data_IF_362198778220
#
_entry.id   IF_362198778220
#
_cell.length_a   1.000
_cell.length_b   1.000
_cell.length_c   1.000
_cell.angle_alpha   90.00
_cell.angle_beta   90.00
_cell.angle_gamma   90.00
#
_symmetry.space_group_name_H-M   'P 1'
#
loop_
_entity.id
_entity.type
_entity.pdbx_description
1 polymer ?
#
# COMPACT_ATOMS: atom_id res chain seq x y z
N UNK A 1 27.32 11.10 45.21
CA UNK A 1 27.69 11.51 46.42
C UNK A 1 28.77 12.69 46.97
N UNK A 2 29.57 12.32 47.19
CA UNK A 2 30.94 13.00 47.55
C UNK A 2 31.22 14.00 46.63
N UNK A 3 31.85 13.07 45.59
CA UNK A 3 32.34 14.08 43.98
C UNK A 3 30.80 15.06 43.53
N UNK A 4 29.66 14.71 43.95
CA UNK A 4 28.63 15.90 43.35
C UNK A 4 28.54 16.90 44.40
N UNK A 5 28.61 17.15 45.82
CA UNK A 5 29.08 17.76 46.44
C UNK A 5 30.08 18.70 46.60
N UNK A 6 30.87 18.16 45.97
CA UNK A 6 31.87 19.41 45.83
C UNK A 6 31.82 20.01 44.83
N UNK A 7 30.86 18.95 43.56
CA UNK A 7 31.02 19.88 41.88
C UNK A 7 29.69 21.26 42.67
N UNK A 8 28.82 20.40 42.88
CA UNK A 8 27.79 21.73 43.71
C UNK A 8 28.27 22.61 44.43
N UNK A 9 29.26 22.89 45.32
CA UNK A 9 29.90 23.95 46.94
C UNK A 9 30.80 24.63 45.61
N UNK A 10 31.38 24.38 44.41
CA UNK A 10 31.95 24.61 43.79
C UNK A 10 31.23 25.31 42.45
N UNK A 11 30.14 24.80 42.26
CA UNK A 11 29.34 25.18 41.17
C UNK A 11 29.79 25.43 39.85
N UNK A 12 28.29 24.36 39.59
CA UNK A 12 28.23 23.75 37.79
C UNK A 12 29.06 24.47 36.81
N UNK A 13 28.52 25.61 36.87
CA UNK A 13 29.22 27.00 35.80
C UNK A 13 30.40 27.42 35.64
N UNK A 14 31.29 27.22 37.02
CA UNK A 14 32.64 26.62 37.34
C UNK A 14 33.52 25.81 36.51
N UNK A 15 32.48 25.23 36.28
CA UNK A 15 33.44 23.64 35.69
C UNK A 15 33.99 23.97 34.27
N UNK A 16 35.30 23.46 34.11
CA UNK A 16 35.70 23.76 32.64
C UNK A 16 34.75 22.55 31.85
N UNK A 17 34.36 23.16 30.53
CA UNK A 17 33.88 22.38 29.57
C UNK A 17 34.61 22.00 28.64
N UNK A 18 34.68 20.85 28.31
CA UNK A 18 35.48 19.60 27.33
C UNK A 18 34.54 19.23 26.71
N UNK A 19 35.02 18.69 25.45
CA UNK A 19 34.19 17.71 24.47
C UNK A 19 35.03 16.21 24.81
N UNK A 20 34.03 15.58 24.56
CA UNK A 20 34.70 13.93 25.24
C UNK A 20 35.20 13.58 23.91
N UNK A 21 36.46 13.01 24.12
CA UNK A 21 37.36 12.57 23.07
C UNK A 21 37.02 11.52 22.47
N UNK A 22 36.69 11.06 21.39
CA UNK A 22 35.98 9.91 20.69
C UNK A 22 36.92 9.37 19.73
N UNK A 23 37.28 8.31 19.39
CA UNK A 23 37.44 7.80 18.06
C UNK A 23 36.13 7.73 17.19
N UNK A 24 36.02 8.39 15.75
CA UNK A 24 35.04 8.39 14.82
C UNK A 24 35.56 6.78 13.58
N UNK A 25 34.46 6.32 13.84
CA UNK A 25 34.56 5.40 12.72
C UNK A 25 33.17 5.63 12.08
N UNK A 26 33.11 5.56 10.90
CA UNK A 26 31.97 5.22 9.91
C UNK A 26 31.25 4.28 10.10
N UNK A 27 29.87 4.09 10.46
CA UNK A 27 28.92 3.03 10.38
C UNK A 27 28.36 2.52 8.31
N UNK A 28 28.85 0.75 8.73
CA UNK A 28 28.17 0.54 7.43
C UNK A 28 26.60 0.49 7.77
N UNK A 29 25.90 1.07 6.38
CA UNK A 29 24.32 1.83 6.74
C UNK A 29 23.91 0.68 5.17
N UNK A 30 23.53 -0.26 4.95
CA UNK A 30 23.09 -0.99 4.08
C UNK A 30 22.32 -0.18 3.03
N UNK A 31 22.35 -0.07 1.61
CA UNK A 31 21.88 0.64 0.28
C UNK A 31 20.23 -0.05 0.34
N UNK A 32 20.37 -1.30 0.76
CA UNK A 32 18.78 -1.82 0.39
C UNK A 32 17.99 -1.28 1.76
N UNK A 33 18.30 -0.67 2.55
CA UNK A 33 17.50 -0.07 3.82
C UNK A 33 17.19 1.25 3.61
N UNK A 34 16.31 1.79 3.55
CA UNK A 34 15.67 2.73 2.98
C UNK A 34 15.00 3.66 4.49
N UNK A 35 15.34 4.73 4.69
CA UNK A 35 15.09 5.20 5.58
C UNK A 35 13.75 5.79 5.88
N UNK A 36 13.04 5.71 7.00
CA UNK A 36 11.47 6.11 7.25
C UNK A 36 11.13 7.42 6.32
N UNK A 37 12.02 8.16 6.45
CA UNK A 37 11.90 9.77 5.95
C UNK A 37 11.72 10.09 4.17
N UNK A 38 12.57 8.76 3.50
CA UNK A 38 12.08 9.14 2.63
C UNK A 38 10.76 8.44 1.64
N UNK A 39 10.19 7.29 2.52
CA UNK A 39 9.16 7.16 2.46
C UNK A 39 8.02 7.93 2.75
N UNK A 40 7.95 8.92 3.95
CA UNK A 40 7.20 10.03 4.54
C UNK A 40 7.19 10.95 3.40
N UNK A 41 8.23 11.30 2.54
CA UNK A 41 8.54 12.39 1.93
C UNK A 41 7.70 11.64 0.33
N UNK A 42 7.78 10.54 -0.09
CA UNK A 42 7.22 10.39 -1.19
C UNK A 42 5.49 10.49 -1.23
N UNK A 43 4.87 10.45 -0.15
CA UNK A 43 3.36 10.35 0.31
C UNK A 43 3.37 11.90 0.64
N UNK A 44 4.12 12.78 1.19
CA UNK A 44 4.26 14.28 1.07
C UNK A 44 3.68 14.15 -0.61
N UNK A 45 4.86 13.95 -1.75
CA UNK A 45 4.83 14.07 -3.09
C UNK A 45 3.53 14.14 -3.57
N UNK A 46 2.73 12.89 -2.86
CA UNK A 46 1.45 12.25 -3.95
C UNK A 46 0.43 13.22 -2.61
N UNK A 47 0.36 14.51 -2.43
CA UNK A 47 -0.12 15.22 -1.58
C UNK A 47 -0.85 14.60 -0.76
N UNK A 48 -0.30 13.91 0.16
CA UNK A 48 -0.98 12.92 1.53
C UNK A 48 -0.29 14.06 2.92
N UNK A 49 -0.66 14.38 3.69
CA UNK A 49 -1.06 15.04 4.51
C UNK A 49 -0.12 14.61 6.22
N UNK A 50 0.95 14.23 6.58
CA UNK A 50 1.43 13.44 7.29
C UNK A 50 0.45 14.25 8.90
N UNK A 51 -0.07 12.93 9.74
CA UNK A 51 -0.61 13.60 11.17
C UNK A 51 -0.08 12.66 11.99
N UNK A 52 -0.51 12.83 13.67
CA UNK A 52 -0.02 12.11 14.47
C UNK A 52 -0.97 11.66 15.17
N UNK A 53 -1.69 10.64 15.89
CA UNK A 53 -3.13 10.04 16.62
C UNK A 53 -2.35 9.76 17.54
N UNK A 54 -3.43 9.98 18.84
CA UNK A 54 -3.10 9.19 19.78
C UNK A 54 -2.90 7.58 19.81
N UNK A 55 -2.35 6.57 20.54
CA UNK A 55 -2.10 5.55 20.73
C UNK A 55 -2.75 4.62 21.24
N UNK A 56 -3.56 5.57 22.49
CA UNK A 56 -4.75 4.81 22.84
C UNK A 56 -6.37 5.41 22.27
N UNK A 57 -6.96 4.49 22.35
CA UNK A 57 -8.61 4.73 21.32
C UNK A 57 -9.39 4.73 22.54
N UNK A 58 -10.78 4.97 21.93
CA UNK A 58 -12.11 4.72 22.75
C UNK A 58 -12.32 3.32 21.88
N UNK A 59 -12.77 2.48 23.07
CA UNK A 59 -12.92 0.93 23.17
C UNK A 59 -13.98 0.46 21.91
N UNK A 60 -14.84 1.76 21.83
CA UNK A 60 -16.29 1.74 21.21
C UNK A 60 -15.91 2.04 19.86
N UNK A 61 -15.11 2.73 19.51
CA UNK A 61 -14.63 3.19 18.23
C UNK A 61 -13.79 2.00 17.67
N UNK A 62 -13.26 1.78 18.17
CA UNK A 62 -11.69 0.69 18.04
C UNK A 62 -12.40 -0.63 17.65
N UNK A 63 -14.27 -0.98 18.83
CA UNK A 63 -15.12 -2.34 17.93
C UNK A 63 -15.10 -2.12 16.67
N UNK A 64 -15.69 -1.13 16.64
CA UNK A 64 -16.63 -0.61 15.34
C UNK A 64 -15.65 -0.93 14.22
N UNK A 65 -14.13 -0.06 13.94
CA UNK A 65 -13.53 -0.03 13.19
C UNK A 65 -12.12 -0.82 13.20
N UNK A 66 -12.45 -1.78 14.09
CA UNK A 66 -10.99 -2.73 13.98
C UNK A 66 -11.80 -4.12 13.41
N UNK A 67 -11.33 -5.28 13.85
CA UNK A 67 -11.46 -6.62 13.23
C UNK A 67 -12.79 -7.03 14.55
N UNK A 68 -13.22 -6.44 15.31
CA UNK A 68 -14.31 -6.66 16.31
C UNK A 68 -13.65 -7.39 17.96
N UNK A 69 -12.22 -7.37 18.08
CA UNK A 69 -11.11 -7.98 18.92
C UNK A 69 -10.79 -6.83 19.79
N UNK A 70 -10.93 -7.28 21.19
CA UNK A 70 -10.38 -5.92 21.99
C UNK A 70 -8.99 -6.23 21.89
N UNK A 71 -8.74 -4.78 22.27
CA UNK A 71 -7.30 -4.53 22.10
C UNK A 71 -6.72 -4.52 23.99
N UNK A 72 -4.87 -4.24 23.61
CA UNK A 72 -4.50 -4.15 25.29
C UNK A 72 -5.22 -2.73 26.16
N UNK A 73 -6.18 -2.92 27.22
CA UNK A 73 -6.58 -1.60 27.86
C UNK A 73 -5.54 -1.27 28.85
N UNK A 74 -5.66 0.08 29.36
CA UNK A 74 -4.87 0.70 30.48
C UNK A 74 -5.33 0.27 31.78
N UNK A 75 -4.96 0.22 32.61
CA UNK A 75 -5.08 0.19 33.96
C UNK A 75 -6.00 1.43 34.41
N UNK A 76 -5.34 2.76 34.25
CA UNK A 76 -5.17 4.34 35.10
C UNK A 76 -5.43 5.26 33.60
N UNK A 77 -6.85 5.14 32.53
CA UNK A 77 -6.59 5.55 31.83
C UNK A 77 -6.85 7.19 32.06
N UNK A 78 -6.04 8.57 30.92
CA UNK A 78 -6.60 9.90 31.27
C UNK A 78 -7.97 10.07 31.02
N UNK A 79 -8.90 9.46 30.49
CA UNK A 79 -10.16 9.97 30.13
C UNK A 79 -10.72 8.35 29.64
N UNK A 80 -11.93 8.00 29.85
CA UNK A 80 -12.22 6.87 29.49
C UNK A 80 -12.82 6.49 27.89
N UNK A 81 -13.05 7.38 26.77
CA UNK A 81 -12.26 7.46 25.28
C UNK A 81 -11.14 7.48 25.31
N UNK A 82 -10.27 7.36 26.07
CA UNK A 82 -8.53 7.21 25.89
C UNK A 82 -8.48 5.65 26.61
N UNK A 83 -8.82 4.62 26.58
CA UNK A 83 -8.78 3.77 27.71
C UNK A 83 -8.25 2.62 27.03
N UNK A 84 -8.01 2.12 25.55
CA UNK A 84 -7.37 0.96 24.92
C UNK A 84 -6.23 1.40 23.95
N UNK A 85 -5.61 0.66 23.60
CA UNK A 85 -3.97 0.57 22.66
C UNK A 85 -4.66 0.31 21.30
N UNK A 86 -4.39 1.02 20.41
CA UNK A 86 -4.64 0.85 19.21
C UNK A 86 -4.20 -0.30 18.34
N UNK A 87 -5.58 -1.07 18.00
CA UNK A 87 -4.68 -2.23 17.41
C UNK A 87 -4.38 -1.99 15.48
N UNK A 88 -4.93 -1.19 15.06
CA UNK A 88 -4.50 -0.29 13.77
C UNK A 88 -4.57 1.29 13.58
N UNK A 89 -3.95 1.83 12.63
CA UNK A 89 -3.88 3.25 12.42
C UNK A 89 -5.31 3.72 11.65
N UNK A 90 -6.32 2.68 11.85
CA UNK A 90 -7.53 3.21 10.97
C UNK A 90 -8.45 3.70 11.86
N UNK A 91 -8.70 3.50 13.17
CA UNK A 91 -9.97 4.90 14.18
C UNK A 91 -9.14 5.68 14.10
N UNK A 92 -7.97 5.85 14.61
CA UNK A 92 -6.96 7.57 14.84
C UNK A 92 -7.23 8.52 13.19
N UNK A 93 -7.14 7.47 12.60
CA UNK A 93 -6.93 7.77 11.00
C UNK A 93 -8.56 8.31 10.44
N UNK A 94 -9.75 7.77 10.71
CA UNK A 94 -11.00 8.07 10.71
C UNK A 94 -11.51 9.51 11.50
N UNK A 95 -11.09 8.95 12.90
CA UNK A 95 -11.33 10.04 13.48
C UNK A 95 -11.11 11.33 13.12
N UNK A 96 -9.44 11.39 12.72
CA UNK A 96 -8.66 12.91 11.91
C UNK A 96 -9.08 13.52 10.57
N UNK A 97 -9.77 12.40 9.95
CA UNK A 97 -10.67 12.46 8.76
C UNK A 97 -12.47 13.48 8.82
N UNK A 98 -12.45 12.71 10.25
CA UNK A 98 -14.23 12.97 10.76
C UNK A 98 -14.00 14.78 11.08
N UNK A 99 -12.90 15.15 11.99
CA UNK A 99 -12.17 16.13 12.81
C UNK A 99 -12.43 17.75 11.35
N UNK A 100 -11.95 16.96 10.07
CA UNK A 100 -11.91 17.68 9.84
C UNK A 100 -13.07 17.94 8.10
N UNK A 101 -13.87 17.24 8.28
CA UNK A 101 -14.84 17.15 7.93
C UNK A 101 -16.07 17.77 8.11
N UNK A 102 -15.88 17.77 9.53
CA UNK A 102 -16.57 18.52 10.45
C UNK A 102 -16.78 20.11 10.26
N UNK A 103 -15.14 20.60 9.44
CA UNK A 103 -15.05 22.10 9.58
C UNK A 103 -14.73 22.17 7.64
N UNK A 104 -15.77 21.40 7.56
CA UNK A 104 -16.58 21.38 5.94
C UNK A 104 -14.90 21.39 5.10
N UNK A 105 -13.74 21.06 5.33
CA UNK A 105 -13.05 20.30 4.33
C UNK A 105 -13.64 19.35 3.03
N UNK A 106 -13.93 19.55 1.80
CA UNK A 106 -14.16 18.65 1.47
C UNK A 106 -13.39 17.30 0.73
N UNK A 107 -12.27 17.84 1.17
CA UNK A 107 -10.88 16.50 0.58
C UNK A 107 -10.42 16.88 1.69
N UNK A 108 -9.77 15.39 2.35
CA UNK A 108 -8.70 15.33 3.04
C UNK A 108 -7.93 14.00 2.96
N UNK A 109 -6.62 14.25 2.74
CA UNK A 109 -5.69 12.78 2.85
C UNK A 109 -4.41 12.88 3.45
N UNK A 110 -4.29 11.83 4.34
CA UNK A 110 -3.77 11.74 5.61
C UNK A 110 -2.86 10.51 5.71
N UNK A 111 -1.71 10.75 6.13
CA UNK A 111 -0.75 9.73 6.40
C UNK A 111 -0.70 9.47 8.10
N UNK A 112 0.01 8.19 8.24
CA UNK A 112 0.39 8.19 9.80
C UNK A 112 1.66 6.68 9.33
N UNK A 113 2.22 6.96 10.60
CA UNK A 113 3.17 6.21 11.23
C UNK A 113 3.50 5.58 12.56
N UNK A 114 3.44 4.82 12.78
CA UNK A 114 3.25 4.21 14.48
C UNK A 114 2.96 3.11 14.50
N UNK A 115 3.13 2.53 16.27
CA UNK A 115 2.54 1.23 16.36
C UNK A 115 1.62 1.29 16.87
N UNK A 116 1.54 -0.34 16.57
CA UNK A 116 -0.07 -1.09 16.99
C UNK A 116 0.09 -1.87 17.72
N UNK A 117 -0.75 -2.34 18.68
CA UNK A 117 -0.74 -3.34 20.21
C UNK A 117 -1.58 -4.49 19.72
N UNK A 118 -0.94 -5.30 19.21
CA UNK A 118 -2.04 -6.65 18.96
C UNK A 118 -1.82 -7.90 19.70
N UNK A 119 -2.67 -7.77 21.05
CA UNK A 119 -2.25 -8.85 21.64
C UNK A 119 -2.22 -10.30 21.35
N UNK A 120 -0.71 -10.91 21.29
CA UNK A 120 -1.07 -12.25 20.56
C UNK A 120 -1.11 -13.16 21.82
N UNK A 121 -1.25 -14.64 21.79
CA UNK A 121 -0.99 -16.09 22.88
C UNK A 121 0.50 -15.78 24.50
N UNK A 122 1.45 -15.02 23.70
CA UNK A 122 2.13 -15.74 24.80
C UNK A 122 3.22 -13.83 24.74
N UNK A 123 3.13 -13.33 23.70
CA UNK A 123 3.56 -12.31 23.56
C UNK A 123 2.49 -10.82 22.74
N UNK A 124 3.07 -9.25 23.31
CA UNK A 124 2.21 -8.40 22.61
C UNK A 124 3.05 -8.01 21.17
N UNK A 125 2.54 -8.15 19.72
CA UNK A 125 2.89 -7.29 18.34
C UNK A 125 2.65 -5.99 18.69
N UNK A 126 3.70 -4.99 18.84
CA UNK A 126 3.88 -4.01 18.28
C UNK A 126 4.61 -3.64 17.56
N UNK A 127 4.49 -3.94 16.28
CA UNK A 127 5.11 -3.64 14.77
C UNK A 127 4.41 -2.27 14.58
N UNK A 128 5.27 -1.44 14.09
CA UNK A 128 5.28 -0.28 13.36
C UNK A 128 4.52 -0.57 12.16
N UNK A 129 3.29 0.27 11.73
CA UNK A 129 2.42 0.44 10.85
C UNK A 129 2.67 2.35 9.82
N UNK A 130 2.11 1.82 9.03
CA UNK A 130 1.99 2.57 8.12
C UNK A 130 0.35 2.78 7.56
N UNK A 131 -0.14 3.86 7.67
CA UNK A 131 -1.48 4.14 7.63
C UNK A 131 -1.98 5.30 6.43
N UNK A 132 -3.07 4.89 5.79
CA UNK A 132 -3.33 5.85 4.67
C UNK A 132 -4.44 6.51 4.25
N UNK A 133 -5.13 7.66 4.28
CA UNK A 133 -6.26 7.65 4.43
C UNK A 133 -6.51 8.81 3.52
N UNK A 134 -7.41 8.76 2.22
CA UNK A 134 -8.18 9.88 1.22
C UNK A 134 -9.62 9.27 1.71
N UNK A 135 -10.01 10.76 0.97
CA UNK A 135 -11.38 11.01 1.19
C UNK A 135 -11.67 12.22 0.17
N UNK A 136 -12.90 12.20 -0.55
CA UNK A 136 -13.63 13.41 -0.79
C UNK A 136 -13.26 13.54 -2.52
N UNK A 137 -13.13 14.97 -2.87
CA UNK A 137 -12.84 15.00 -3.97
C UNK A 137 -10.96 14.28 -4.52
N UNK A 138 -11.24 13.81 -5.74
CA UNK A 138 -9.53 13.48 -6.27
C UNK A 138 -8.14 14.49 -6.20
N UNK A 139 -8.94 15.47 -6.96
CA UNK A 139 -7.96 16.29 -7.07
C UNK A 139 -8.53 17.62 -6.29
N UNK A 140 -7.49 18.76 -5.96
CA UNK A 140 -8.10 20.01 -5.70
C UNK A 140 -8.98 20.91 -6.66
N UNK A 141 -9.75 21.89 -6.13
CA UNK A 141 -10.54 22.24 -6.94
C UNK A 141 -9.96 22.64 -8.18
N UNK A 142 -10.39 22.05 -9.36
CA UNK A 142 -9.73 22.52 -10.86
C UNK A 142 -10.91 22.11 -11.92
N UNK A 143 -10.60 22.50 -13.26
CA UNK A 143 -11.36 23.38 -14.46
C UNK A 143 -11.62 21.81 -15.03
N UNK A 144 -11.17 20.60 -14.94
CA UNK A 144 -10.69 19.68 -16.49
C UNK A 144 -11.54 18.13 -15.24
N UNK A 145 -11.54 18.41 -13.99
CA UNK A 145 -11.63 17.07 -13.04
C UNK A 145 -12.64 17.39 -11.91
N UNK A 146 -13.53 17.16 -12.05
CA UNK A 146 -14.36 16.94 -11.10
C UNK A 146 -14.79 15.58 -10.80
N UNK A 147 -14.33 14.51 -9.53
CA UNK A 147 -14.52 12.78 -9.49
C UNK A 147 -14.03 12.88 -7.85
N UNK A 148 -14.73 12.33 -7.07
CA UNK A 148 -14.17 11.56 -6.23
C UNK A 148 -13.31 10.41 -6.47
N UNK A 149 -12.69 10.48 -4.89
CA UNK A 149 -11.40 9.54 -4.94
C UNK A 149 -12.13 8.59 -4.79
N UNK A 150 -11.48 7.18 -6.08
CA UNK A 150 -12.02 5.65 -5.53
C UNK A 150 -10.78 4.52 -5.02
N UNK A 151 -11.15 3.20 -5.05
CA UNK A 151 -9.63 2.51 -4.50
C UNK A 151 -8.51 2.54 -5.50
N UNK A 152 -9.11 2.63 -6.74
CA UNK A 152 -7.82 2.81 -7.65
C UNK A 152 -7.22 3.95 -7.35
N UNK A 153 -7.34 5.13 -7.21
CA UNK A 153 -6.12 6.14 -6.35
C UNK A 153 -5.12 5.33 -5.33
N UNK A 154 -6.04 4.95 -4.26
CA UNK A 154 -5.03 4.62 -3.10
C UNK A 154 -4.05 3.78 -3.45
N UNK A 155 -4.50 2.42 -4.10
CA UNK A 155 -3.91 1.52 -4.80
C UNK A 155 -2.78 2.15 -5.78
N UNK A 156 -2.72 2.82 -6.73
CA UNK A 156 -1.67 3.53 -7.29
C UNK A 156 -0.85 4.18 -6.14
N UNK A 157 -1.05 5.10 -5.04
CA UNK A 157 -0.06 5.48 -4.30
C UNK A 157 0.67 4.32 -3.25
N UNK A 158 -0.12 3.73 -3.03
CA UNK A 158 0.58 2.15 -2.26
C UNK A 158 1.54 1.09 -3.46
N UNK A 159 1.36 1.23 -4.46
CA UNK A 159 2.14 0.55 -5.31
C UNK A 159 3.20 1.57 -5.78
N UNK A 160 3.44 2.61 -5.61
CA UNK A 160 4.52 3.66 -5.62
C UNK A 160 5.03 3.31 -4.59
N UNK A 161 4.73 3.50 -3.13
CA UNK A 161 5.21 3.43 -2.59
C UNK A 161 6.37 2.15 -2.14
N UNK A 162 5.67 0.73 -2.68
CA UNK A 162 6.57 -0.21 -2.50
C UNK A 162 7.90 -0.10 -3.79
N UNK A 163 7.77 0.90 -4.16
CA UNK A 163 8.94 1.27 -5.58
C UNK A 163 10.36 1.80 -5.24
N UNK A 164 10.14 2.66 -4.64
CA UNK A 164 10.29 3.84 -3.79
C UNK A 164 12.28 3.31 -3.54
N UNK A 165 12.31 2.01 -3.31
CA UNK A 165 13.74 1.23 -2.88
C UNK A 165 13.48 -0.17 -3.93
N UNK A 166 12.95 -0.40 -4.73
CA UNK A 166 13.28 -1.76 -5.90
C UNK A 166 12.41 -2.22 -4.62
N UNK A 167 11.46 -2.44 -3.84
CA UNK A 167 11.08 -3.45 -2.54
C UNK A 167 10.51 -4.31 -3.63
N UNK A 168 9.46 -4.43 -4.97
CA UNK A 168 9.16 -4.64 -5.67
C UNK A 168 7.70 -4.65 -5.93
N UNK A 169 6.80 -4.95 -6.74
CA UNK A 169 5.44 -4.94 -6.80
C UNK A 169 4.79 -5.37 -5.39
N UNK A 170 3.44 -4.77 -5.46
CA UNK A 170 2.30 -5.61 -4.56
C UNK A 170 1.56 -6.16 -5.09
N UNK A 171 1.45 -7.48 -4.32
CA UNK A 171 -0.01 -8.37 -5.02
C UNK A 171 -0.88 -8.28 -4.05
N UNK A 172 -2.30 -8.16 -4.84
CA UNK A 172 -3.28 -7.69 -4.25
C UNK A 172 -4.36 -8.50 -4.48
N UNK A 173 -5.06 -9.48 -3.17
CA UNK A 173 -6.38 -10.22 -3.30
C UNK A 173 -7.60 -9.80 -2.46
N UNK A 174 -8.95 -10.25 -3.17
CA UNK A 174 -9.99 -9.99 -2.87
C UNK A 174 -10.16 -10.11 -1.25
N UNK A 175 -10.19 -9.18 0.28
CA UNK A 175 -10.59 -9.84 0.82
C UNK A 175 -11.85 -9.40 2.08
N UNK A 176 -11.81 -9.24 2.91
CA UNK A 176 -13.15 -9.18 4.22
C UNK A 176 -12.50 -8.66 5.10
N UNK A 177 -12.84 -7.25 5.52
CA UNK A 177 -12.30 -6.43 7.02
C UNK A 177 -13.91 -5.73 7.27
N UNK A 178 -14.61 -5.87 8.79
CA UNK A 178 -15.36 -5.73 9.52
C UNK A 178 -15.46 -3.62 9.43
N UNK A 179 -14.93 -3.61 8.89
CA UNK A 179 -14.38 -1.93 8.77
C UNK A 179 -14.75 -1.71 7.08
N UNK A 180 -14.64 -2.34 6.17
CA UNK A 180 -14.91 -2.09 4.97
C UNK A 180 -15.75 -2.79 4.67
N UNK A 181 -16.43 -2.24 2.82
CA UNK A 181 -17.17 -2.43 2.10
C UNK A 181 -16.95 -3.93 1.49
N UNK A 182 -17.90 -4.77 1.18
CA UNK A 182 -17.62 -6.46 0.39
C UNK A 182 -17.60 -5.55 -1.08
N UNK A 183 -16.32 -6.13 -1.29
CA UNK A 183 -15.95 -5.53 -3.15
C UNK A 183 -15.10 -4.93 -2.98
N UNK A 184 -15.06 -4.09 -1.94
CA UNK A 184 -13.98 -3.02 -2.00
C UNK A 184 -12.97 -3.07 -1.48
N UNK A 185 -12.50 -4.33 -1.10
CA UNK A 185 -11.49 -4.56 0.46
C UNK A 185 -10.42 -5.63 -0.46
N UNK A 186 -9.37 -5.29 0.04
CA UNK A 186 -8.00 -6.07 -0.72
C UNK A 186 -7.39 -6.14 0.34
N UNK A 187 -6.52 -7.45 0.82
CA UNK A 187 -5.47 -7.73 1.55
C UNK A 187 -3.86 -7.41 0.57
N UNK A 188 -3.22 -6.59 1.18
CA UNK A 188 -1.87 -6.23 0.45
C UNK A 188 -0.74 -7.42 0.63
N UNK A 189 0.39 -7.95 -0.40
CA UNK A 189 1.25 -8.44 -0.08
C UNK A 189 2.70 -8.08 -0.88
N UNK A 190 4.33 -8.02 -0.01
CA UNK A 190 5.25 -7.78 -0.49
C UNK A 190 5.73 -8.82 -0.61
N UNK A 191 6.99 -9.35 -1.78
CA UNK A 191 7.50 -10.83 -1.50
C UNK A 191 6.60 -12.25 -0.91
N UNK A 192 5.69 -12.39 -1.14
CA UNK A 192 4.77 -13.34 -0.52
C UNK A 192 4.36 -13.43 1.43
N UNK A 193 4.54 -11.89 1.51
CA UNK A 193 4.29 -11.93 2.68
C UNK A 193 3.10 -10.66 3.12
N UNK A 194 1.93 -10.86 3.74
CA UNK A 194 1.04 -10.12 3.89
C UNK A 194 1.48 -8.84 4.74
N UNK A 195 1.06 -7.71 4.34
CA UNK A 195 1.48 -6.17 4.71
C UNK A 195 0.49 -5.65 5.36
N UNK A 196 -0.61 -5.97 4.77
CA UNK A 196 -2.25 -5.54 5.61
C UNK A 196 -3.35 -5.51 5.17
N UNK A 197 -4.27 -4.67 4.95
CA UNK A 197 -5.74 -4.43 4.44
C UNK A 197 -5.64 -2.51 3.91
N UNK A 198 -6.11 -2.80 2.97
CA UNK A 198 -6.77 -1.57 1.68
C UNK A 198 -8.31 -1.73 1.85
N UNK A 199 -9.19 -0.68 2.17
CA UNK A 199 -10.45 -0.78 1.43
C UNK A 199 -11.31 0.24 1.59
N UNK A 200 -12.68 0.47 1.18
CA UNK A 200 -13.12 1.51 1.15
C UNK A 200 -13.99 1.09 2.73
N UNK A 201 -14.13 2.52 3.46
CA UNK A 201 -14.85 2.52 4.57
C UNK A 201 -16.48 2.16 4.37
N UNK A 202 -16.86 1.56 5.40
CA UNK A 202 -18.67 0.42 4.93
C UNK A 202 -19.43 2.03 5.17
N UNK A 203 -20.48 1.85 4.23
CA UNK A 203 -20.77 3.05 3.99
C UNK A 203 -21.73 3.12 4.83
N UNK A 204 -22.32 2.11 5.38
CA UNK A 204 -23.20 2.15 7.06
C UNK A 204 -22.54 2.93 8.50
N UNK A 205 -20.92 2.61 8.31
CA UNK A 205 -20.03 3.13 9.60
C UNK A 205 -19.94 4.59 8.80
N UNK A 206 -19.59 4.97 7.68
CA UNK A 206 -19.94 5.92 6.74
C UNK A 206 -20.10 7.22 7.06
N UNK A 207 -21.90 6.39 7.28
CA UNK A 207 -23.52 7.35 7.65
C UNK A 207 -23.40 7.15 9.22
N UNK A 208 -22.28 6.69 9.91
CA UNK A 208 -22.49 6.36 11.69
C UNK A 208 -21.75 7.75 11.85
N UNK A 209 -20.50 7.74 11.10
CA UNK A 209 -19.32 9.11 11.24
C UNK A 209 -19.70 10.57 10.33
N UNK A 210 -20.87 10.48 10.08
CA UNK A 210 -21.23 11.80 9.44
C UNK A 210 -20.23 11.78 8.21
N UNK A 211 -19.82 10.87 7.25
CA UNK A 211 -18.95 11.16 6.07
C UNK A 211 -19.63 11.17 4.71
N UNK A 212 -20.43 11.90 4.65
CA UNK A 212 -20.67 12.02 3.32
C UNK A 212 -20.51 11.14 2.14
N UNK A 213 -19.32 11.31 2.04
CA UNK A 213 -18.17 11.14 0.99
C UNK A 213 -17.76 9.95 0.79
N UNK A 214 -16.96 9.35 -0.75
CA UNK A 214 -16.08 7.71 -0.07
C UNK A 214 -14.72 7.88 0.86
N UNK A 215 -14.59 7.42 2.19
CA UNK A 215 -13.18 7.63 2.08
C UNK A 215 -12.41 6.20 1.84
N UNK A 216 -11.31 6.24 1.30
CA UNK A 216 -10.52 4.80 1.22
C UNK A 216 -9.38 4.40 2.37
N UNK A 217 -8.91 3.68 2.97
CA UNK A 217 -7.84 3.31 4.05
C UNK A 217 -7.26 2.55 3.63
N UNK A 218 -6.07 2.50 4.38
CA UNK A 218 -4.71 1.59 4.25
C UNK A 218 -4.21 1.39 5.67
N UNK A 219 -3.74 0.38 5.47
CA UNK A 219 -3.29 -0.23 7.74
C UNK A 219 -2.14 -0.91 6.97
N UNK A 220 -0.99 -1.03 6.66
CA UNK A 220 0.05 -1.78 6.08
C UNK A 220 1.46 -1.89 7.35
N UNK A 221 2.07 -2.99 7.64
CA UNK A 221 3.00 -3.31 8.48
C UNK A 221 4.11 -2.61 7.39
N UNK A 222 4.93 -1.94 8.74
CA UNK A 222 5.95 -1.01 8.00
C UNK A 222 7.44 -1.80 7.58
N UNK A 223 7.75 -2.76 8.38
CA UNK A 223 9.42 -2.81 8.10
C UNK A 223 9.46 -3.71 6.54
N UNK A 224 8.81 -4.40 6.49
CA UNK A 224 8.90 -4.33 4.65
C UNK A 224 9.08 -3.89 3.87
N UNK A 225 8.26 -3.13 3.97
CA UNK A 225 8.36 -1.12 2.88
C UNK A 225 9.47 -0.47 3.40
N UNK A 226 10.40 -0.74 4.20
CA UNK A 226 11.64 -0.09 4.51
C UNK A 226 12.88 -0.97 3.77
N UNK A 227 12.61 -1.94 3.45
CA UNK A 227 13.83 -2.62 2.96
C UNK A 227 13.68 -3.20 1.44
N UNK A 228 14.50 -2.87 0.57
CA UNK A 228 14.52 -2.43 -0.93
C UNK A 228 15.36 -3.78 -1.19
N UNK A 229 15.67 -3.47 -2.65
CA UNK A 229 17.06 -4.19 -3.05
C UNK A 229 17.87 -3.29 -4.05
N UNK A 230 19.25 -3.26 -3.85
CA UNK A 230 19.72 -2.91 -4.69
C UNK A 230 19.77 -3.31 -5.69
N UNK A 231 19.31 -2.52 -6.54
CA UNK A 231 19.02 -2.58 -8.35
C UNK A 231 20.99 -3.51 -9.14
N UNK A 232 20.27 -4.21 -9.32
CA UNK A 232 21.41 -4.92 -10.54
C UNK A 232 21.90 -4.43 -11.63
N UNK A 233 22.80 -4.29 -12.46
CA UNK A 233 22.47 -3.86 -13.56
C UNK A 233 22.24 -4.82 -14.92
N UNK A 234 21.66 -4.17 -15.64
CA UNK A 234 20.99 -5.12 -16.92
C UNK A 234 20.68 -4.74 -18.33
N UNK A 235 21.77 -5.44 -18.99
CA UNK A 235 22.23 -4.95 -20.46
C UNK A 235 20.83 -4.60 -20.80
N UNK A 236 21.03 -3.47 -21.46
CA UNK A 236 19.17 -2.70 -22.62
C UNK A 236 19.82 -3.40 -23.92
N UNK A 237 18.53 -4.09 -24.38
CA UNK A 237 18.81 -4.88 -25.68
C UNK A 237 19.11 -3.21 -26.94
N UNK A 238 19.39 -3.72 -27.68
CA UNK A 238 19.49 -3.04 -28.82
C UNK A 238 19.23 -3.43 -30.10
N UNK A 239 18.32 -3.98 -29.84
CA UNK A 239 17.19 -4.92 -30.78
C UNK A 239 15.86 -4.14 -30.50
N UNK A 240 14.78 -4.08 -31.54
CA UNK A 240 13.22 -3.22 -31.55
C UNK A 240 12.58 -4.27 -30.63
N UNK A 241 11.59 -3.60 -29.81
CA UNK A 241 10.63 -3.83 -28.91
C UNK A 241 9.78 -4.12 -30.01
N UNK A 242 8.97 -5.16 -29.95
CA UNK A 242 7.30 -5.38 -30.42
C UNK A 242 6.05 -5.32 -29.26
N UNK A 243 4.95 -4.98 -29.76
CA UNK A 243 3.82 -4.69 -28.86
C UNK A 243 2.83 -5.76 -29.69
N UNK A 244 1.93 -6.40 -29.27
CA UNK A 244 0.76 -7.30 -29.67
C UNK A 244 -0.50 -6.98 -28.69
N UNK A 245 -1.44 -6.22 -29.36
CA UNK A 245 -2.55 -6.74 -28.25
C UNK A 245 -3.54 -7.42 -28.16
N UNK A 246 -3.79 -8.25 -27.15
CA UNK A 246 -5.09 -9.41 -27.40
C UNK A 246 -6.21 -8.71 -26.72
N UNK A 247 -7.27 -8.81 -27.02
CA UNK A 247 -8.79 -9.20 -26.23
C UNK A 247 -8.93 -10.80 -25.93
N UNK A 248 -9.06 -10.62 -24.43
CA UNK A 248 -9.81 -12.32 -23.75
C UNK A 248 -11.16 -11.81 -23.36
N UNK A 249 -11.81 -12.90 -23.31
CA UNK A 249 -13.07 -12.89 -22.61
C UNK A 249 -12.85 -14.00 -21.53
N UNK A 250 -12.92 -13.52 -19.92
CA UNK A 250 -12.76 -14.22 -18.77
C UNK A 250 -13.83 -14.17 -18.17
N UNK A 251 -14.30 -15.20 -17.39
CA UNK A 251 -15.21 -15.52 -16.50
C UNK A 251 -14.98 -13.85 -15.68
N UNK A 252 -16.18 -12.96 -15.17
CA UNK A 252 -15.59 -11.65 -14.35
C UNK A 252 -15.28 -12.01 -12.97
N UNK A 253 -15.04 -13.11 -12.45
CA UNK A 253 -14.60 -13.51 -10.90
C UNK A 253 -12.58 -13.47 -11.31
N UNK A 254 -12.33 -13.80 -12.66
CA UNK A 254 -10.99 -13.73 -12.73
C UNK A 254 -10.49 -12.60 -12.77
N UNK A 255 -9.76 -12.52 -11.87
CA UNK A 255 -8.91 -11.11 -11.21
C UNK A 255 -7.55 -11.17 -12.22
N UNK A 256 -7.27 -9.86 -12.30
CA UNK A 256 -5.81 -9.18 -13.09
C UNK A 256 -4.94 -9.92 -12.66
N UNK A 257 -4.87 -10.35 -11.27
CA UNK A 257 -3.62 -10.85 -10.70
C UNK A 257 -3.04 -12.02 -11.02
N UNK A 258 -4.22 -13.04 -11.12
CA UNK A 258 -4.58 -14.33 -11.74
C UNK A 258 -3.82 -14.37 -13.21
N UNK A 259 -4.07 -13.40 -13.87
CA UNK A 259 -3.90 -13.09 -15.58
C UNK A 259 -2.37 -12.74 -15.52
N UNK A 260 -1.88 -11.98 -14.63
CA UNK A 260 -0.22 -11.73 -14.43
C UNK A 260 0.27 -13.09 -14.15
N UNK A 261 -0.10 -13.77 -13.09
CA UNK A 261 0.40 -15.17 -12.69
C UNK A 261 0.49 -16.48 -13.38
N UNK A 262 -0.62 -16.06 -14.40
CA UNK A 262 -0.91 -17.52 -15.29
C UNK A 262 0.58 -17.33 -16.00
N UNK A 263 0.26 -15.45 -16.77
CA UNK A 263 1.39 -15.18 -18.06
C UNK A 263 3.09 -15.54 -17.43
N UNK A 264 3.52 -15.48 -15.75
CA UNK A 264 4.45 -15.37 -15.43
C UNK A 264 5.12 -17.03 -15.28
N UNK A 265 3.91 -17.75 -15.36
CA UNK A 265 4.54 -19.05 -15.56
C UNK A 265 4.85 -20.03 -16.81
N UNK A 266 4.88 -19.02 -17.62
CA UNK A 266 5.82 -19.41 -19.25
C UNK A 266 7.38 -19.00 -18.97
N UNK A 267 8.02 -17.90 -17.55
CA UNK A 267 9.22 -17.79 -17.24
C UNK A 267 10.15 -17.45 -18.51
N UNK A 268 9.57 -16.83 -19.75
CA UNK A 268 10.32 -16.70 -21.20
C UNK A 268 10.84 -15.16 -21.12
N UNK A 269 11.96 -14.89 -20.72
CA UNK A 269 12.63 -13.41 -20.88
C UNK A 269 12.25 -12.26 -22.08
N UNK A 270 11.68 -13.29 -23.18
CA UNK A 270 11.09 -12.38 -24.63
C UNK A 270 9.98 -11.77 -23.99
N UNK A 271 9.33 -12.17 -22.95
CA UNK A 271 7.74 -11.39 -22.75
C UNK A 271 7.85 -10.56 -21.50
N UNK A 272 8.52 -9.21 -22.15
CA UNK A 272 8.87 -7.99 -21.01
C UNK A 272 7.89 -7.74 -20.42
N UNK A 273 6.59 -7.69 -20.51
CA UNK A 273 5.68 -7.20 -20.14
C UNK A 273 4.13 -7.54 -20.04
N UNK A 274 3.11 -7.85 -19.50
CA UNK A 274 1.90 -7.79 -20.02
C UNK A 274 0.89 -7.06 -19.00
N UNK A 275 0.23 -5.55 -20.12
CA UNK A 275 -0.48 -4.53 -19.58
C UNK A 275 -1.91 -4.55 -19.61
N UNK A 276 -3.00 -4.52 -18.86
CA UNK A 276 -4.01 -4.33 -19.09
C UNK A 276 -4.17 -2.75 -19.61
N UNK A 277 -4.73 -2.73 -20.72
CA UNK A 277 -5.59 -1.01 -20.71
C UNK A 277 -6.95 -0.92 -21.04
N UNK A 278 -7.56 -1.59 -21.04
CA UNK A 278 -9.28 -1.91 -21.15
C UNK A 278 -10.08 -3.13 -20.38
N UNK A 279 -11.24 -2.53 -19.78
CA UNK A 279 -11.92 -3.93 -19.36
C UNK A 279 -13.62 -3.21 -19.80
N UNK A 280 -13.98 -4.56 -20.63
CA UNK A 280 -15.40 -4.16 -21.40
C UNK A 280 -15.81 -5.19 -20.74
N UNK A 281 -16.96 -4.92 -20.09
CA UNK A 281 -18.56 -5.71 -19.70
C UNK A 281 -19.95 -5.45 -20.56
N UNK A 282 -19.88 -5.37 -21.75
CA UNK A 282 -21.19 -4.55 -22.80
C UNK A 282 -21.83 -5.14 -23.95
N UNK A 283 -22.25 -5.13 -24.50
CA UNK A 283 -23.08 -6.03 -25.48
C UNK A 283 -21.75 -6.48 -26.45
N UNK A 284 -22.44 -8.33 -26.20
CA UNK A 284 -21.75 -8.78 -27.36
C UNK A 284 -20.01 -9.89 -26.38
N UNK A 285 -20.51 -9.21 -25.28
CA UNK A 285 -19.58 -10.12 -23.79
C UNK A 285 -20.91 -11.17 -23.20
N UNK A 286 -20.31 -12.14 -23.08
CA UNK A 286 -21.35 -13.53 -22.18
C UNK A 286 -21.74 -12.94 -21.19
N UNK A 287 -22.97 -12.45 -20.58
CA UNK A 287 -23.38 -12.55 -19.03
C UNK A 287 -22.19 -13.33 -18.06
N UNK A 288 -22.04 -12.61 -16.82
CA UNK A 288 -20.93 -13.15 -15.83
C UNK A 288 -19.34 -12.97 -16.81
N UNK A 289 -19.10 -12.60 -17.51
CA UNK A 289 -17.59 -12.57 -18.47
C UNK A 289 -17.79 -11.08 -18.67
N UNK A 290 -16.22 -10.76 -18.72
CA UNK A 290 -15.65 -9.85 -19.12
C UNK A 290 -14.37 -9.74 -20.54
N UNK A 291 -14.24 -8.80 -21.28
CA UNK A 291 -13.37 -8.67 -22.06
C UNK A 291 -12.13 -7.93 -21.67
N UNK A 292 -11.25 -8.41 -21.86
CA UNK A 292 -10.05 -7.79 -21.07
C UNK A 292 -9.31 -7.42 -22.32
N UNK A 293 -8.70 -6.32 -22.42
CA UNK A 293 -7.74 -6.18 -23.39
C UNK A 293 -6.21 -5.70 -23.39
N UNK A 294 -5.11 -6.81 -23.50
CA UNK A 294 -4.02 -6.73 -23.20
C UNK A 294 -2.83 -6.24 -23.86
N UNK A 295 -2.25 -5.66 -23.49
CA UNK A 295 -0.97 -5.31 -24.46
C UNK A 295 -0.10 -6.11 -24.01
N UNK A 296 0.57 -7.25 -24.81
CA UNK A 296 2.31 -7.86 -24.30
C UNK A 296 3.13 -7.11 -25.17
N UNK A 297 4.07 -6.78 -24.20
CA UNK A 297 5.37 -6.39 -24.83
C UNK A 297 6.50 -7.38 -25.02
N UNK A 298 6.84 -7.76 -26.46
CA UNK A 298 7.82 -8.95 -26.80
C UNK A 298 9.35 -8.31 -27.26
N UNK A 299 10.58 -8.46 -26.69
CA UNK A 299 11.96 -8.14 -26.79
C UNK A 299 12.56 -9.35 -26.98
N UNK A 300 13.66 -9.70 -27.46
CA UNK A 300 14.86 -10.57 -27.19
C UNK A 300 16.29 -9.59 -27.20
N UNK A 301 16.94 -10.08 -26.33
CA UNK A 301 18.58 -10.19 -26.04
C UNK A 301 19.38 -10.07 -27.27
N UNK A 302 19.03 -11.10 -28.31
CA UNK A 302 20.01 -11.88 -29.17
C UNK A 302 19.79 -11.63 -30.21
N UNK A 303 18.40 -11.34 -30.97
CA UNK A 303 18.02 -10.77 -32.16
C UNK A 303 16.35 -10.04 -32.17
N UNK A 304 16.74 -9.74 -33.51
CA UNK A 304 15.23 -8.76 -33.79
C UNK A 304 14.59 -10.07 -33.84
N UNK A 305 13.30 -10.15 -33.28
CA UNK A 305 12.42 -11.15 -33.11
C UNK A 305 11.45 -11.15 -34.64
N UNK A 306 11.50 -11.93 -35.31
CA UNK A 306 10.49 -12.19 -36.58
C UNK A 306 9.14 -12.32 -36.51
N UNK A 307 8.04 -12.56 -37.19
CA UNK A 307 6.98 -12.37 -37.30
C UNK A 307 6.49 -13.96 -36.56
N UNK A 308 7.17 -15.05 -37.19
CA UNK A 308 7.05 -16.06 -36.73
C UNK A 308 6.96 -16.28 -34.95
N UNK A 309 8.18 -16.06 -34.48
CA UNK A 309 8.53 -15.69 -33.41
C UNK A 309 7.46 -15.16 -32.30
N UNK A 310 7.25 -13.92 -32.77
CA UNK A 310 6.67 -12.81 -32.27
C UNK A 310 5.04 -14.15 -31.85
N UNK A 311 5.14 -14.61 -33.11
CA UNK A 311 3.63 -15.58 -33.08
C UNK A 311 3.21 -16.47 -31.90
N UNK A 312 4.25 -17.08 -32.11
CA UNK A 312 4.89 -18.00 -31.20
C UNK A 312 4.40 -17.93 -30.11
N UNK A 313 5.19 -16.43 -29.18
CA UNK A 313 4.92 -16.29 -28.11
C UNK A 313 3.72 -16.09 -27.20
N UNK A 314 3.14 -15.12 -28.64
CA UNK A 314 1.49 -14.90 -28.55
C UNK A 314 0.40 -16.13 -28.34
N UNK A 315 0.79 -17.25 -29.07
CA UNK A 315 0.26 -18.56 -29.02
C UNK A 315 0.60 -19.11 -27.29
N UNK A 316 1.40 -19.15 -26.65
CA UNK A 316 1.87 -19.42 -25.76
C UNK A 316 1.31 -18.75 -24.73
N UNK A 317 1.14 -17.23 -24.47
CA UNK A 317 0.62 -16.41 -23.78
C UNK A 317 -1.36 -17.06 -23.67
N UNK A 318 -1.75 -17.34 -25.09
CA UNK A 318 -3.29 -17.34 -25.12
C UNK A 318 -3.55 -18.84 -24.78
N UNK A 319 -2.40 -19.75 -24.91
CA UNK A 319 -2.53 -20.95 -24.13
C UNK A 319 -2.63 -21.32 -22.92
N UNK A 320 -1.92 -20.56 -22.69
CA UNK A 320 -1.77 -20.35 -20.92
C UNK A 320 -2.33 -19.68 -20.52
N UNK A 321 -3.16 -18.17 -20.71
CA UNK A 321 -4.38 -17.94 -20.45
C UNK A 321 -5.89 -19.00 -20.60
N UNK A 322 -5.60 -19.53 -21.34
CA UNK A 322 -6.75 -20.59 -21.89
C UNK A 322 -6.80 -21.69 -20.30
N UNK A 323 -5.23 -22.25 -20.23
CA UNK A 323 -5.60 -23.19 -19.60
C UNK A 323 -5.88 -22.93 -17.98
N UNK A 324 -5.03 -21.57 -17.39
CA UNK A 324 -5.31 -20.87 -16.14
C UNK A 324 -6.20 -20.29 -15.72
N UNK A 325 -7.00 -19.53 -16.66
CA UNK A 325 -8.10 -18.51 -16.11
C UNK A 325 -9.31 -18.71 -17.36
N UNK A 326 -9.40 -20.02 -18.08
CA UNK A 326 -10.53 -19.94 -19.22
C UNK A 326 -10.75 -19.03 -19.66
N UNK A 327 -9.58 -18.52 -20.50
CA UNK A 327 -10.04 -17.35 -21.45
C UNK A 327 -9.74 -17.49 -22.63
N UNK A 328 -10.99 -17.11 -23.22
CA UNK A 328 -11.43 -17.52 -24.80
C UNK A 328 -10.84 -16.09 -25.50
N UNK A 329 -9.82 -16.08 -26.92
CA UNK A 329 -9.61 -15.20 -27.87
C UNK A 329 -10.91 -14.34 -28.11
N UNK A 330 -11.11 -13.11 -28.11
CA UNK A 330 -11.73 -12.49 -28.96
C UNK A 330 -11.35 -11.49 -30.05
N UNK A 331 -11.20 -12.25 -31.58
CA UNK A 331 -10.62 -12.13 -32.25
C UNK A 331 -9.83 -13.05 -32.99
#
# INVERSE_FOLDING_TARGET
DLIEEIARIYGYNNLPISLPAQALNMASISEAETPLMRLKHYLVDQDIQEVITYSFVDPGIQAVLGDGTSGVRLANPIASNLAEMRRSLIPGLVEAVRYNVNRQAPRVRLFETGQCFIPQIDELDQSERIGVAIYGQSTPLHFSIDRLVDFFDLKGILNGLSMINGGGELTWSPSEHQSFAPGQTASVSLNGKVLGIVGRLHPKLARQLDLPKPLFLADLKLDPLLRGQVTAFKAISRYPRVTRDLAVVVDDMVTWQQIKDAVATLQDDRIQSVELFDVYRGPGVPDGRQSLALSVSLQDSQGTLDDQAIQELVDQVVRVLRKNADAELRG
#
